data_IF_245650055676
#
_entry.id   IF_245650055676
#
_cell.length_a   1.000
_cell.length_b   1.000
_cell.length_c   1.000
_cell.angle_alpha   90.00
_cell.angle_beta   90.00
_cell.angle_gamma   90.00
#
_symmetry.space_group_name_H-M   'P 1'
#
loop_
_entity.id
_entity.type
_entity.pdbx_description
1 polymer ?
#
# COMPACT_ATOMS: atom_id res chain seq x y z
N UNK A 1 -2.08 -1.69 -3.39
CA UNK A 1 -1.25 -0.93 -4.30
C UNK A 1 -0.97 0.45 -3.70
N UNK A 2 -1.13 0.60 -2.38
CA UNK A 2 -1.00 1.86 -1.69
C UNK A 2 0.28 1.83 -0.86
N UNK A 3 1.26 2.67 -1.16
CA UNK A 3 2.53 2.67 -0.47
C UNK A 3 2.41 2.73 1.05
N UNK A 4 3.14 1.97 1.88
CA UNK A 4 3.12 1.87 3.32
C UNK A 4 1.99 1.04 3.88
N UNK A 5 0.80 1.07 3.29
CA UNK A 5 -0.39 0.38 3.78
C UNK A 5 -0.40 -1.05 3.27
N UNK A 6 -0.43 -1.11 1.93
CA UNK A 6 -0.48 -2.35 1.17
C UNK A 6 -1.55 -2.24 0.09
N UNK A 7 -1.75 -3.35 -0.61
CA UNK A 7 -2.54 -3.52 -1.81
C UNK A 7 -1.72 -2.89 -2.92
#
# INVERSE_FOLDING_TARGET
QDPPKTD
#
